data_IF_063097779681
#
_entry.id   IF_063097779681
#
_cell.length_a   1.000
_cell.length_b   1.000
_cell.length_c   1.000
_cell.angle_alpha   90.00
_cell.angle_beta   90.00
_cell.angle_gamma   90.00
#
_symmetry.space_group_name_H-M   'P 1'
#
loop_
_entity.id
_entity.type
_entity.pdbx_description
1 polymer ?
#
# COMPACT_ATOMS: atom_id res chain seq x y z
N UNK A 1 -0.06 0.92 20.34
CA UNK A 1 -0.43 0.51 18.62
C UNK A 1 -1.59 1.47 18.02
N UNK A 2 -1.64 2.32 17.30
CA UNK A 2 -2.50 2.90 16.55
C UNK A 2 -3.49 2.43 15.63
N UNK A 3 -4.25 2.14 15.69
CA UNK A 3 -5.52 2.15 14.21
C UNK A 3 -6.02 2.94 13.65
N UNK A 4 -6.01 2.45 12.36
CA UNK A 4 -6.70 3.66 11.06
C UNK A 4 -7.61 3.17 10.21
N UNK A 5 -8.17 3.81 10.02
CA UNK A 5 -9.45 3.37 8.95
C UNK A 5 -9.89 4.48 7.67
N UNK A 6 -10.31 4.12 6.49
CA UNK A 6 -9.91 4.78 5.46
C UNK A 6 -11.24 3.71 4.26
N UNK A 7 -11.99 4.05 3.73
CA UNK A 7 -12.29 3.86 2.57
C UNK A 7 -12.74 4.63 1.39
N UNK A 8 -12.68 4.18 0.26
CA UNK A 8 -13.03 4.73 -1.01
C UNK A 8 -14.46 4.30 -1.75
N UNK A 9 -14.82 4.86 -2.13
CA UNK A 9 -16.03 4.08 -3.16
C UNK A 9 -15.31 4.76 -4.86
N UNK A 10 -15.61 3.83 -5.98
CA UNK A 10 -15.54 3.87 -7.39
C UNK A 10 -16.42 3.58 -8.21
N UNK A 11 -17.02 3.94 -9.07
CA UNK A 11 -18.50 3.43 -10.28
C UNK A 11 -18.08 2.47 -11.07
N UNK A 12 -17.35 1.54 -10.53
CA UNK A 12 -16.78 -0.06 -11.59
C UNK A 12 -17.29 -1.33 -10.72
N UNK A 13 -17.15 -2.29 -10.92
CA UNK A 13 -18.10 -3.37 -10.30
C UNK A 13 -16.55 -4.02 -9.63
N UNK A 14 -16.94 -4.79 -8.78
CA UNK A 14 -15.62 -5.24 -7.82
C UNK A 14 -14.89 -6.34 -8.18
N UNK A 15 -14.75 -7.36 -9.59
CA UNK A 15 -13.76 -7.97 -9.92
C UNK A 15 -12.35 -6.77 -11.11
N UNK A 16 -13.70 -5.89 -11.09
CA UNK A 16 -12.70 -5.09 -11.75
C UNK A 16 -11.28 -4.42 -11.21
N UNK A 17 -11.79 -3.51 -10.22
CA UNK A 17 -10.95 -2.97 -9.22
C UNK A 17 -10.03 -3.92 -8.25
N UNK A 18 -10.65 -5.16 -8.10
CA UNK A 18 -9.58 -5.72 -7.42
C UNK A 18 -9.05 -6.51 -8.88
N UNK A 19 -9.20 -6.81 -9.26
CA UNK A 19 -8.29 -7.38 -10.85
C UNK A 19 -7.33 -6.22 -11.00
N UNK A 20 -7.00 -5.16 -11.33
CA UNK A 20 -6.65 -4.22 -11.47
C UNK A 20 -5.86 -3.89 -10.43
N UNK A 21 -6.23 -3.85 -9.08
CA UNK A 21 -5.42 -3.37 -8.11
C UNK A 21 -4.34 -4.72 -7.83
N UNK A 22 -4.59 -5.77 -8.24
CA UNK A 22 -3.95 -7.23 -7.65
C UNK A 22 -2.72 -7.03 -8.95
N UNK A 23 -3.23 -7.13 -9.72
CA UNK A 23 -2.37 -7.56 -11.22
C UNK A 23 -1.56 -6.07 -11.98
N UNK A 24 -2.12 -4.85 -11.94
CA UNK A 24 -1.58 -3.72 -12.09
C UNK A 24 -1.32 -2.79 -11.67
N UNK A 25 -0.77 -3.04 -10.33
CA UNK A 25 -0.72 -1.91 -9.75
C UNK A 25 0.48 -1.00 -9.62
N UNK A 26 1.37 -1.78 -10.01
CA UNK A 26 2.68 -1.29 -10.44
C UNK A 26 2.43 -0.33 -11.61
N UNK A 27 1.79 -0.24 -12.74
CA UNK A 27 1.23 0.55 -13.65
C UNK A 27 0.39 2.17 -13.36
N UNK A 28 0.00 1.73 -12.00
CA UNK A 28 -1.06 2.91 -11.43
C UNK A 28 0.00 3.61 -11.45
N UNK A 29 1.36 3.30 -10.41
CA UNK A 29 2.87 4.40 -10.06
C UNK A 29 2.60 5.60 -10.65
N UNK A 30 1.94 5.69 -11.87
CA UNK A 30 2.28 6.91 -12.60
C UNK A 30 1.11 8.07 -12.70
N UNK A 31 -0.01 7.21 -12.52
CA UNK A 31 -1.22 8.28 -11.59
C UNK A 31 -0.81 8.83 -10.34
N UNK A 32 0.05 8.45 -9.53
CA UNK A 32 -0.01 8.65 -7.89
C UNK A 32 1.10 9.74 -8.04
N UNK A 33 1.04 10.80 -7.99
CA UNK A 33 2.03 12.06 -7.67
C UNK A 33 2.84 11.88 -6.44
N UNK A 34 2.51 11.21 -5.24
CA UNK A 34 3.28 10.97 -3.96
C UNK A 34 4.30 10.07 -4.43
N UNK A 35 4.14 9.20 -5.17
CA UNK A 35 5.04 8.75 -5.83
C UNK A 35 6.01 8.36 -6.72
N UNK A 36 7.04 7.59 -6.60
CA UNK A 36 8.13 7.70 -7.79
C UNK A 36 8.00 6.93 -8.57
N UNK A 37 7.85 5.44 -7.78
CA UNK A 37 7.47 3.95 -8.59
C UNK A 37 6.93 3.20 -7.88
N UNK A 38 6.47 2.11 -7.96
CA UNK A 38 6.17 1.07 -7.68
C UNK A 38 6.25 -0.22 -8.19
N UNK A 39 7.30 -1.41 -7.57
CA UNK A 39 7.83 -2.07 -8.18
C UNK A 39 7.72 -3.85 -7.61
N UNK A 40 6.35 -4.71 -8.46
CA UNK A 40 6.54 -5.68 -8.05
C UNK A 40 7.86 -6.82 -7.76
N UNK A 41 8.38 -7.25 -6.65
CA UNK A 41 9.40 -7.43 -6.49
C UNK A 41 9.54 -9.38 -6.53
N UNK A 42 7.99 -9.75 -5.88
CA UNK A 42 7.86 -11.49 -6.17
C UNK A 42 6.27 -11.60 -6.39
N UNK A 43 5.85 -12.61 -6.81
CA UNK A 43 4.72 -12.98 -7.38
C UNK A 43 4.26 -14.65 -6.89
N UNK A 44 3.83 -15.46 -6.21
CA UNK A 44 3.84 -16.60 -6.01
C UNK A 44 2.23 -17.45 -5.33
N UNK A 45 2.14 -18.54 -5.12
CA UNK A 45 0.91 -18.96 -4.93
C UNK A 45 1.20 -19.62 -3.76
N UNK A 46 0.48 -19.75 -2.49
CA UNK A 46 0.61 -20.11 -1.34
C UNK A 46 0.08 -21.10 -1.81
N UNK A 47 0.42 -22.43 -0.67
CA UNK A 47 -0.21 -23.93 -0.71
C UNK A 47 -1.57 -23.69 -0.07
N UNK A 48 -2.22 -22.52 0.62
CA UNK A 48 -3.74 -22.27 0.89
C UNK A 48 -4.33 -21.79 -0.38
N UNK A 49 -4.00 -21.79 -1.48
CA UNK A 49 -4.37 -20.90 -3.12
C UNK A 49 -4.56 -19.45 -3.25
N UNK A 50 -3.84 -19.04 -1.90
CA UNK A 50 -4.13 -17.52 -1.61
C UNK A 50 -2.85 -16.80 -2.89
N UNK A 51 -2.88 -15.63 -3.40
CA UNK A 51 -1.79 -15.35 -4.13
C UNK A 51 -0.87 -14.44 -3.17
N UNK A 52 0.47 -14.52 -3.07
CA UNK A 52 1.37 -13.89 -2.43
C UNK A 52 1.86 -12.91 -3.29
N UNK A 53 1.93 -11.21 -3.06
CA UNK A 53 2.49 -10.58 -3.89
C UNK A 53 3.26 -9.62 -3.08
N UNK A 54 3.97 -9.15 -3.56
CA UNK A 54 5.24 -8.69 -2.64
C UNK A 54 5.97 -7.57 -3.76
N UNK A 55 5.43 -5.85 -3.14
CA UNK A 55 5.40 -5.03 -4.02
C UNK A 55 6.60 -4.00 -3.28
N UNK A 56 7.40 -3.31 -3.47
CA UNK A 56 8.53 -2.28 -3.67
C UNK A 56 7.92 -0.71 -4.07
N UNK A 57 7.39 0.00 -2.99
CA UNK A 57 6.83 1.08 -3.29
C UNK A 57 7.75 2.56 -2.71
N UNK A 58 8.55 3.34 -3.81
CA UNK A 58 9.47 4.63 -3.75
C UNK A 58 8.42 5.67 -3.68
N UNK A 59 8.66 6.55 -2.37
CA UNK A 59 7.79 8.07 -2.42
C UNK A 59 8.72 8.77 -3.44
N UNK A 60 8.15 10.09 -3.67
CA UNK A 60 8.84 10.89 -4.13
C UNK A 60 9.00 11.90 -2.97
N UNK A 61 8.98 12.07 -1.80
CA UNK A 61 9.14 12.38 -1.05
C UNK A 61 10.52 12.18 -0.72
N UNK A 62 11.45 13.18 -0.21
CA UNK A 62 12.47 12.53 0.81
C UNK A 62 12.97 12.82 2.38
N UNK A 63 13.66 11.93 2.53
CA UNK A 63 14.42 12.18 3.87
C UNK A 63 15.04 13.52 4.15
N UNK A 64 14.16 14.73 4.96
CA UNK A 64 14.60 15.69 5.31
C UNK A 64 16.18 16.08 5.83
N UNK A 65 16.91 16.30 5.06
CA UNK A 65 18.85 16.58 4.93
C UNK A 65 19.01 16.23 6.73
N UNK A 66 18.39 16.72 7.45
CA UNK A 66 19.38 17.08 9.26
C UNK A 66 18.81 15.36 9.83
N UNK A 67 17.83 14.44 9.05
CA UNK A 67 17.66 13.48 9.04
C UNK A 67 18.21 12.24 8.89
N UNK A 68 18.94 11.99 7.48
CA UNK A 68 19.15 11.63 6.27
C UNK A 68 20.40 10.42 7.19
N UNK A 69 20.95 10.83 7.95
CA UNK A 69 22.36 10.51 8.66
C UNK A 69 21.81 9.53 9.74
N UNK A 70 21.19 10.15 10.66
CA UNK A 70 20.23 9.08 11.69
C UNK A 70 19.57 7.91 10.79
N UNK A 71 18.89 8.40 10.12
CA UNK A 71 17.66 6.84 9.66
C UNK A 71 18.41 6.47 8.04
N UNK A 72 19.55 6.66 7.90
CA UNK A 72 20.39 5.93 7.45
C UNK A 72 19.95 6.23 5.77
N UNK A 73 19.29 7.20 5.49
CA UNK A 73 19.05 6.94 3.57
C UNK A 73 18.57 8.68 3.30
N UNK A 74 18.05 8.43 2.20
CA UNK A 74 17.86 9.86 1.90
C UNK A 74 16.52 9.70 1.05
N UNK A 75 15.84 8.18 0.71
CA UNK A 75 14.84 7.93 -0.07
C UNK A 75 13.55 7.24 1.28
N UNK A 76 12.40 7.48 1.27
CA UNK A 76 11.80 6.55 1.70
C UNK A 76 10.81 5.78 0.89
N UNK A 77 11.30 4.75 1.11
CA UNK A 77 10.55 3.57 0.36
C UNK A 77 10.04 1.94 1.76
N UNK A 78 9.43 1.87 0.94
CA UNK A 78 8.35 0.31 1.89
C UNK A 78 8.45 -1.13 1.06
N UNK A 79 8.61 -2.09 1.44
CA UNK A 79 7.99 -3.18 0.97
C UNK A 79 6.63 -3.53 1.71
N UNK A 80 5.70 -3.57 0.60
CA UNK A 80 4.25 -4.11 1.15
C UNK A 80 4.51 -5.81 0.65
N UNK A 81 3.96 -6.72 2.02
CA UNK A 81 3.51 -8.27 1.36
C UNK A 81 2.19 -8.15 1.25
N UNK A 82 1.59 -8.74 0.78
CA UNK A 82 0.16 -8.49 0.51
C UNK A 82 -0.35 -9.90 -0.38
N UNK A 83 -1.14 -10.48 0.92
CA UNK A 83 -1.72 -12.16 0.52
C UNK A 83 -3.63 -12.00 0.03
N UNK A 84 -3.61 -12.72 -1.05
CA UNK A 84 -4.86 -11.96 -1.63
C UNK A 84 -5.86 -13.07 -2.23
N UNK A 85 -6.64 -13.09 -1.14
CA UNK A 85 -7.88 -13.84 -1.03
C UNK A 85 -9.23 -13.91 -2.00
N UNK A 86 -8.98 -13.99 -3.54
CA UNK A 86 -9.80 -14.20 -4.42
C UNK A 86 -11.32 -14.71 -4.13
N UNK A 87 -11.65 -15.20 -3.34
CA UNK A 87 -12.90 -16.28 -2.74
C UNK A 87 -13.61 -15.35 -1.98
N UNK A 88 -13.17 -14.34 -1.38
CA UNK A 88 -13.28 -13.11 -0.26
C UNK A 88 -13.41 -11.84 -0.86
N UNK A 89 -12.32 -11.53 -1.75
CA UNK A 89 -12.29 -10.32 -1.99
C UNK A 89 -11.24 -9.34 -1.04
N UNK A 90 -10.45 -9.83 -0.46
CA UNK A 90 -9.69 -9.38 1.10
C UNK A 90 -8.41 -9.82 0.41
N UNK A 91 -7.47 -8.51 0.46
CA UNK A 91 -6.22 -8.22 0.35
C UNK A 91 -5.62 -8.08 2.20
N UNK A 92 -5.17 -9.18 3.23
CA UNK A 92 -3.98 -8.78 3.85
C UNK A 92 -3.04 -8.51 3.59
N UNK A 93 -2.59 -7.25 4.37
CA UNK A 93 -1.19 -6.60 3.98
C UNK A 93 -0.35 -6.32 5.43
N UNK A 94 1.29 -6.76 5.14
CA UNK A 94 2.29 -6.57 5.56
C UNK A 94 2.89 -4.89 5.63
N UNK A 95 3.58 -3.99 5.93
CA UNK A 95 4.40 -2.98 5.74
C UNK A 95 5.61 -3.07 6.51
N UNK A 96 6.87 -2.93 5.81
CA UNK A 96 7.94 -3.22 6.33
C UNK A 96 9.01 -1.74 5.39
N UNK A 97 8.83 -0.66 6.11
CA UNK A 97 9.34 0.30 6.20
C UNK A 97 10.87 0.04 5.51
N UNK A 98 11.73 0.99 4.51
CA UNK A 98 13.07 1.05 4.09
C UNK A 98 13.97 1.19 5.55
N UNK A 99 13.09 2.98 5.94
CA UNK A 99 13.93 3.36 7.41
C UNK A 99 13.21 2.32 8.91
N UNK A 100 14.02 1.97 9.47
CA UNK A 100 13.70 1.42 10.76
C UNK A 100 13.22 0.30 10.65
N UNK A 101 13.24 -0.40 9.89
CA UNK A 101 12.35 -1.89 9.85
C UNK A 101 11.92 -2.79 10.91
N UNK A 102 13.06 -2.81 11.92
CA UNK A 102 12.35 -3.12 12.97
C UNK A 102 11.70 -2.60 14.28
N UNK A 103 11.81 -1.31 13.97
CA UNK A 103 11.24 -0.37 15.28
C UNK A 103 9.43 -0.12 14.44
N UNK A 104 9.24 -0.31 13.41
CA UNK A 104 7.79 0.11 12.97
C UNK A 104 7.18 -1.50 12.14
N UNK A 105 6.24 -1.61 13.11
CA UNK A 105 5.12 -2.67 12.55
C UNK A 105 3.78 -1.95 11.57
N UNK A 106 3.55 -2.31 10.82
CA UNK A 106 2.43 -1.90 10.26
C UNK A 106 1.59 -2.81 9.30
N UNK A 107 0.60 -3.40 9.71
CA UNK A 107 -0.22 -4.63 9.00
C UNK A 107 -1.79 -3.99 8.97
N UNK A 108 -2.79 -4.82 8.19
CA UNK A 108 -4.25 -4.44 7.79
C UNK A 108 -4.43 -5.50 6.69
N UNK A 109 -5.64 -4.88 6.40
CA UNK A 109 -6.33 -5.65 5.55
C UNK A 109 -6.94 -4.54 4.50
N UNK A 110 -7.13 -5.21 3.55
CA UNK A 110 -8.09 -3.93 2.16
C UNK A 110 -9.18 -4.77 1.65
N UNK A 111 -10.29 -4.24 1.81
CA UNK A 111 -11.18 -5.20 1.67
C UNK A 111 -12.31 -4.47 0.37
N UNK A 112 -12.97 -4.78 -0.72
CA UNK A 112 -13.67 -4.93 -1.77
C UNK A 112 -15.10 -5.22 -1.77
N UNK A 113 -15.88 -4.28 -1.25
CA UNK A 113 -17.31 -4.40 -1.13
C UNK A 113 -18.22 -3.73 -2.63
N UNK A 114 -19.26 -4.72 -2.66
CA UNK A 114 -20.29 -4.09 -3.78
C UNK A 114 -20.59 -2.98 -3.39
N UNK A 115 -21.11 -1.81 -4.18
CA UNK A 115 -21.48 -0.53 -3.71
C UNK A 115 -22.65 -0.36 -4.89
N UNK A 116 -23.37 0.83 -4.93
CA UNK A 116 -24.34 1.13 -5.56
C UNK A 116 -25.16 0.44 -6.25
N UNK A 117 -25.96 -0.74 -5.94
CA UNK A 117 -26.83 -1.83 -6.38
C UNK A 117 -25.74 -2.40 -7.46
N UNK A 118 -24.02 -3.26 -6.74
CA UNK A 118 -23.41 -3.69 -7.70
C UNK A 118 -22.75 -2.98 -8.95
N UNK A 119 -23.17 -1.78 -9.14
CA UNK A 119 -22.64 -1.34 -10.28
C UNK A 119 -21.05 -0.36 -9.69
N UNK A 120 -20.77 0.05 -8.32
CA UNK A 120 -19.53 0.23 -7.96
C UNK A 120 -18.75 -0.53 -6.82
N UNK A 121 -17.89 -0.35 -6.26
CA UNK A 121 -16.91 -1.21 -5.45
C UNK A 121 -16.66 0.07 -4.24
N UNK A 122 -16.79 -0.12 -2.90
CA UNK A 122 -16.34 0.55 -1.77
C UNK A 122 -15.34 -0.58 -1.53
N UNK A 123 -13.91 -0.06 -0.97
CA UNK A 123 -13.10 -0.13 -0.60
C UNK A 123 -12.66 0.53 0.77
N UNK A 124 -12.37 -0.43 1.23
CA UNK A 124 -12.47 -0.53 2.73
C UNK A 124 -10.63 -0.69 3.22
N UNK A 125 -10.12 0.12 4.06
CA UNK A 125 -8.51 -0.14 4.19
C UNK A 125 -8.51 0.00 5.70
N UNK A 126 -8.37 -0.82 6.38
CA UNK A 126 -8.02 -1.12 7.55
C UNK A 126 -6.88 -1.61 8.60
N UNK A 127 -6.23 -0.86 8.89
CA UNK A 127 -4.80 -1.25 9.68
C UNK A 127 -3.99 -0.91 11.06
N UNK A 128 -2.92 -1.27 11.46
CA UNK A 128 -2.46 -0.76 12.52
C UNK A 128 -1.22 -0.54 12.24
N UNK A 129 -0.89 0.60 13.19
CA UNK A 129 1.01 0.93 12.76
C UNK A 129 1.32 0.99 14.37
N UNK A 130 2.22 0.01 14.44
CA UNK A 130 3.20 0.22 15.25
C UNK A 130 4.43 0.75 15.72
N UNK A 131 5.02 1.88 16.38
CA UNK A 131 6.45 2.13 17.16
C UNK A 131 6.97 1.59 18.31
N UNK A 132 8.02 0.72 17.83
CA UNK A 132 8.23 -0.55 18.99
C UNK A 132 8.84 0.44 20.06
N UNK A 133 9.41 -0.23 21.39
CA UNK A 133 10.22 0.54 22.55
C UNK A 133 11.08 0.66 22.03
N UNK A 134 12.27 1.62 21.74
CA UNK A 134 13.64 1.65 22.51
C UNK A 134 14.23 2.29 21.01
N UNK A 135 13.55 2.72 19.56
CA UNK A 135 13.42 3.28 18.31
C UNK A 135 14.32 4.65 19.04
N UNK A 136 13.95 5.42 19.89
CA UNK A 136 14.59 6.53 20.31
C UNK A 136 15.81 6.84 20.77
N UNK A 137 16.18 5.07 21.67
CA UNK A 137 17.18 5.29 22.27
C UNK A 137 18.64 5.28 21.30
N UNK A 138 18.83 4.94 20.03
CA UNK A 138 19.52 5.30 19.12
C UNK A 138 19.77 6.47 18.31
N UNK A 139 19.01 7.75 18.93
CA UNK A 139 19.04 8.52 18.09
C UNK A 139 19.42 10.00 19.27
N UNK A 140 19.82 10.68 18.22
CA UNK A 140 20.26 12.16 19.26
C UNK A 140 18.81 12.40 20.08
N UNK A 141 18.56 12.57 20.93
CA UNK A 141 17.39 13.48 21.95
C UNK A 141 16.61 14.50 21.15
N UNK A 142 17.30 15.32 20.34
CA UNK A 142 16.94 16.46 19.23
C UNK A 142 16.44 16.32 18.58
N UNK A 143 16.64 14.83 17.51
CA UNK A 143 15.24 14.87 16.71
C UNK A 143 14.49 13.53 16.73
N UNK A 144 14.10 13.01 18.06
CA UNK A 144 13.10 12.61 18.08
C UNK A 144 11.71 13.00 18.16
N UNK A 145 11.72 14.54 18.12
CA UNK A 145 9.66 14.80 17.95
C UNK A 145 9.71 14.66 16.48
N UNK A 146 10.60 15.64 15.51
CA UNK A 146 10.76 15.50 14.35
C UNK A 146 10.61 13.80 13.26
N UNK A 147 11.31 12.82 14.02
CA UNK A 147 10.96 11.81 13.46
C UNK A 147 9.59 10.80 13.75
N UNK A 148 9.51 11.13 15.03
CA UNK A 148 8.00 10.69 15.14
C UNK A 148 6.77 11.35 14.50
N UNK A 149 6.60 12.65 14.20
CA UNK A 149 6.22 13.20 13.18
C UNK A 149 6.03 12.90 11.85
N UNK A 150 7.36 12.84 11.37
CA UNK A 150 7.31 12.37 9.83
C UNK A 150 6.73 10.52 9.57
N UNK A 151 6.62 9.58 11.25
CA UNK A 151 6.29 8.47 11.19
C UNK A 151 4.81 8.50 11.52
N UNK A 152 4.34 9.21 11.98
CA UNK A 152 3.30 9.64 12.11
C UNK A 152 2.30 10.41 10.73
N UNK A 153 3.15 11.08 10.21
CA UNK A 153 2.67 11.58 9.02
C UNK A 153 2.54 10.80 7.61
N UNK A 154 3.08 9.87 7.77
CA UNK A 154 3.35 8.65 6.38
C UNK A 154 2.42 7.48 6.80
N UNK A 155 1.69 7.40 8.08
CA UNK A 155 1.00 6.48 8.53
C UNK A 155 -0.48 6.78 8.72
N UNK A 156 -0.82 8.02 8.60
CA UNK A 156 -1.93 8.49 8.95
C UNK A 156 -2.31 9.20 7.97
N UNK A 157 -1.54 10.32 6.94
CA UNK A 157 -1.64 10.82 5.71
C UNK A 157 -1.37 10.20 4.41
N UNK A 158 0.02 9.56 4.16
CA UNK A 158 0.48 9.36 3.43
C UNK A 158 0.08 8.30 2.67
N UNK A 159 -0.16 6.97 3.83
CA UNK A 159 -0.37 5.51 2.86
C UNK A 159 -2.35 5.65 2.16
N UNK A 160 -3.09 6.05 3.30
CA UNK A 160 -4.43 5.99 2.65
C UNK A 160 -4.49 7.30 1.56
N UNK A 161 -3.58 8.20 1.64
CA UNK A 161 -4.19 8.96 0.95
C UNK A 161 -3.53 8.49 -0.58
N UNK A 162 -2.47 7.20 -0.48
CA UNK A 162 -2.24 6.95 -2.06
C UNK A 162 -2.88 5.90 -2.07
N UNK A 163 -3.37 4.84 -1.50
CA UNK A 163 -4.04 3.75 -1.55
C UNK A 163 -5.20 4.55 -2.28
N UNK A 164 -6.09 5.70 -1.32
CA UNK A 164 -7.70 6.00 -2.42
C UNK A 164 -7.30 6.52 -3.41
N UNK A 165 -5.95 7.24 -4.14
CA UNK A 165 -5.27 7.60 -5.05
C UNK A 165 -4.83 6.09 -6.73
N UNK A 166 -4.56 5.16 -5.80
CA UNK A 166 -4.12 3.66 -6.53
C UNK A 166 -5.78 3.11 -6.39
N UNK A 167 -7.01 3.38 -6.16
CA UNK A 167 -8.23 2.75 -6.35
C UNK A 167 -8.87 3.77 -7.34
N UNK A 168 -8.69 4.81 -7.09
CA UNK A 168 -9.26 5.82 -8.42
C UNK A 168 -8.47 5.87 -9.71
N UNK A 169 -7.30 5.51 -9.80
CA UNK A 169 -6.07 5.07 -10.98
C UNK A 169 -6.93 3.56 -11.31
N UNK A 170 -7.31 3.17 -10.89
CA UNK A 170 -7.53 1.12 -10.81
C UNK A 170 -9.21 1.61 -11.72
N UNK A 171 -9.91 2.57 -10.94
CA UNK A 171 -11.13 2.89 -11.52
C UNK A 171 -11.14 3.23 -13.22
N UNK A 172 -10.09 4.28 -13.42
CA UNK A 172 -10.06 4.99 -14.45
C UNK A 172 -8.84 3.93 -15.71
N UNK A 173 -8.48 2.46 -15.05
CA UNK A 173 -7.49 1.82 -15.86
C UNK A 173 -8.41 1.70 -16.96
N UNK A 174 -7.64 1.61 -18.42
CA UNK A 174 -8.07 1.19 -19.43
C UNK A 174 -7.94 -0.35 -20.05
N UNK A 175 -7.14 -0.98 -19.35
CA UNK A 175 -6.96 -2.07 -19.70
C UNK A 175 -7.48 -3.68 -18.58
N UNK A 176 -8.55 -2.72 -17.97
CA UNK A 176 -9.42 -3.21 -16.82
C UNK A 176 -10.52 -4.31 -17.25
N UNK A 177 -10.61 -5.38 -17.16
CA UNK A 177 -11.47 -6.91 -18.04
C UNK A 177 -13.20 -6.08 -17.78
N UNK A 178 -13.59 -6.56 -18.73
CA UNK A 178 -15.24 -5.96 -19.05
C UNK A 178 -15.72 -7.26 -18.07
N UNK A 179 -16.71 -6.81 -17.61
CA UNK A 179 -17.52 -7.67 -16.49
C UNK A 179 -17.76 -9.11 -16.46
N UNK A 180 -17.48 -9.77 -16.02
CA UNK A 180 -16.83 -11.72 -16.30
C UNK A 180 -15.90 -11.96 -17.17
N UNK A 181 -15.13 -11.61 -17.47
CA UNK A 181 -13.74 -11.96 -18.26
C UNK A 181 -12.62 -12.00 -17.26
N UNK A 182 -12.16 -13.24 -17.22
CA UNK A 182 -10.43 -12.78 -16.91
C UNK A 182 -9.61 -12.02 -17.45
N UNK A 183 -8.71 -11.67 -16.43
CA UNK A 183 -7.56 -10.53 -16.89
C UNK A 183 -6.61 -11.46 -17.82
N UNK A 184 -5.89 -11.04 -18.39
CA UNK A 184 -4.74 -11.43 -18.98
C UNK A 184 -3.55 -11.32 -18.20
N UNK A 185 -2.83 -12.06 -17.60
CA UNK A 185 -1.54 -11.73 -16.76
C UNK A 185 -0.49 -10.80 -17.22
N UNK A 186 -0.30 -9.96 -16.86
CA UNK A 186 0.67 -8.60 -16.35
C UNK A 186 1.48 -8.91 -17.54
N UNK A 187 2.04 -8.15 -18.45
CA UNK A 187 3.20 -8.45 -19.28
C UNK A 187 4.52 -8.63 -18.47
N UNK A 188 5.12 -10.07 -18.90
CA UNK A 188 6.68 -10.19 -18.20
C UNK A 188 7.35 -8.81 -18.37
N UNK A 189 8.07 -7.97 -17.30
CA UNK A 189 9.25 -6.96 -17.84
C UNK A 189 10.05 -7.71 -18.30
#
# INVERSE_FOLDING_TARGET
MTPFHSFTMVKRPVDQIWLVMRDHLAELAVQLDDLDSIVQLERSTGSDGRLLLVNRWQARQTIPAMLRGALGGELISWVDRAQWDDAAHVCEWAITPSVLPEHIACRGSTRYEPAMAGRGTRVTFDGSFTLKPGFLNRLPAAFEPAILSLVENIVSTLIPRNLSKAINAAAGFSGAPAPGQALAPPASP
#
